data_IF_415478540631
#
_entry.id   IF_415478540631
#
_cell.length_a   1.000
_cell.length_b   1.000
_cell.length_c   1.000
_cell.angle_alpha   90.00
_cell.angle_beta   90.00
_cell.angle_gamma   90.00
#
_symmetry.space_group_name_H-M   'P 1'
#
loop_
_entity.id
_entity.type
_entity.pdbx_description
1 polymer ?
#
# COMPACT_ATOMS: atom_id res chain seq x y z
N UNK A 1 -7.84 -5.19 14.82
CA UNK A 1 -7.84 -5.93 15.69
C UNK A 1 -7.74 -5.62 17.21
N UNK A 2 -6.99 -4.62 17.86
CA UNK A 2 -7.12 -3.97 19.10
C UNK A 2 -8.00 -3.06 19.01
N UNK A 3 -8.60 -2.06 17.75
CA UNK A 3 -9.82 -1.35 18.02
C UNK A 3 -11.45 -1.89 18.01
N UNK A 4 -11.14 -3.27 17.16
CA UNK A 4 -12.03 -4.18 17.28
C UNK A 4 -12.91 -4.94 18.62
N UNK A 5 -11.20 -5.07 19.34
CA UNK A 5 -11.83 -5.87 20.82
C UNK A 5 -11.99 -4.45 22.10
N UNK A 6 -11.76 -3.70 21.40
CA UNK A 6 -12.08 -2.12 22.08
C UNK A 6 -13.90 -2.06 21.82
N UNK A 7 -14.39 -2.13 20.71
CA UNK A 7 -15.53 -1.93 20.03
C UNK A 7 -16.36 -3.01 20.79
N UNK A 8 -15.88 -4.29 20.94
CA UNK A 8 -16.80 -5.71 21.22
C UNK A 8 -16.75 -5.71 22.56
N UNK A 9 -15.98 -5.19 23.07
CA UNK A 9 -15.90 -4.89 25.03
C UNK A 9 -17.06 -4.48 25.27
N UNK A 10 -16.99 -2.65 24.74
CA UNK A 10 -17.86 -1.86 24.68
C UNK A 10 -19.37 -2.21 24.27
N UNK A 11 -19.72 -2.96 23.56
CA UNK A 11 -21.04 -3.41 23.07
C UNK A 11 -21.32 -4.16 23.89
N UNK A 12 -20.68 -5.15 24.29
CA UNK A 12 -20.71 -6.46 25.47
C UNK A 12 -21.22 -5.77 26.65
N UNK A 13 -20.74 -5.19 27.34
CA UNK A 13 -20.95 -4.23 28.09
C UNK A 13 -22.36 -3.74 28.30
N UNK A 14 -22.44 -2.80 27.34
CA UNK A 14 -24.11 -2.49 27.09
C UNK A 14 -25.36 -3.54 26.80
N UNK A 15 -25.13 -4.20 26.04
CA UNK A 15 -25.85 -5.83 25.78
C UNK A 15 -26.20 -6.23 27.02
N UNK A 16 -25.50 -6.94 28.60
CA UNK A 16 -25.46 -6.67 29.52
C UNK A 16 -26.13 -5.94 30.19
N UNK A 17 -26.09 -4.74 30.63
CA UNK A 17 -26.73 -3.85 31.11
C UNK A 17 -28.53 -3.64 30.85
N UNK A 18 -28.63 -3.66 29.22
CA UNK A 18 -29.70 -3.46 28.70
C UNK A 18 -30.58 -5.13 28.87
N UNK A 19 -29.98 -6.39 29.33
CA UNK A 19 -30.90 -7.51 29.21
C UNK A 19 -30.84 -7.93 28.04
N UNK A 20 -30.47 -7.18 26.87
CA UNK A 20 -30.46 -7.61 25.63
C UNK A 20 -30.78 -9.17 25.18
N UNK A 21 -31.30 -9.58 24.21
CA UNK A 21 -31.55 -11.10 23.63
C UNK A 21 -30.09 -11.59 24.04
N UNK A 22 -30.09 -13.07 24.80
CA UNK A 22 -29.13 -13.72 24.90
C UNK A 22 -28.06 -14.39 23.40
N UNK A 23 -28.77 -14.26 22.04
CA UNK A 23 -28.17 -14.22 20.72
C UNK A 23 -27.47 -13.46 20.70
N UNK A 24 -27.68 -11.72 21.24
CA UNK A 24 -27.01 -10.47 20.70
C UNK A 24 -25.60 -10.54 21.11
N UNK A 25 -25.41 -10.67 22.77
CA UNK A 25 -24.80 -11.05 23.88
C UNK A 25 -23.77 -11.98 23.53
N UNK A 26 -24.48 -13.14 23.32
CA UNK A 26 -23.32 -14.29 22.70
C UNK A 26 -22.68 -13.62 21.86
N UNK A 27 -22.89 -13.65 20.69
CA UNK A 27 -22.73 -12.78 19.48
C UNK A 27 -20.93 -11.52 19.53
N UNK A 28 -21.71 -10.61 20.81
CA UNK A 28 -20.73 -9.99 21.08
C UNK A 28 -19.31 -10.50 21.75
N UNK A 29 -20.16 -11.63 22.61
CA UNK A 29 -18.67 -12.04 23.62
C UNK A 29 -18.19 -12.96 22.83
N UNK A 30 -18.32 -13.87 21.61
CA UNK A 30 -17.42 -14.59 20.12
C UNK A 30 -16.25 -13.41 20.16
N UNK A 31 -16.78 -12.50 19.26
CA UNK A 31 -16.15 -11.21 19.18
C UNK A 31 -14.70 -10.86 19.75
N UNK A 32 -15.45 -10.44 20.98
CA UNK A 32 -14.26 -10.45 22.21
C UNK A 32 -13.22 -11.68 22.07
N UNK A 33 -13.60 -12.32 22.40
CA UNK A 33 -12.73 -14.29 22.09
C UNK A 33 -12.03 -14.04 20.90
N UNK A 34 -12.65 -14.09 20.12
CA UNK A 34 -11.55 -14.37 18.73
C UNK A 34 -10.93 -13.19 18.65
N UNK A 35 -11.06 -11.82 18.84
CA UNK A 35 -10.14 -10.48 19.01
C UNK A 35 -9.06 -10.84 19.46
N UNK A 36 -9.25 -11.08 20.86
CA UNK A 36 -7.67 -11.86 21.83
C UNK A 36 -7.08 -12.81 20.81
N UNK A 37 -7.82 -13.83 20.44
CA UNK A 37 -6.99 -15.14 19.76
C UNK A 37 -6.00 -14.34 18.69
N UNK A 38 -7.04 -13.61 17.67
CA UNK A 38 -6.17 -13.07 16.23
C UNK A 38 -4.70 -12.44 16.88
N UNK A 39 -5.06 -10.95 18.38
CA UNK A 39 -4.05 -10.27 18.71
C UNK A 39 -2.67 -11.04 18.96
N UNK A 40 -3.47 -12.36 19.67
CA UNK A 40 -1.94 -13.27 20.49
C UNK A 40 -1.07 -13.74 19.57
N UNK A 41 -1.84 -14.23 18.08
CA UNK A 41 -1.58 -15.06 17.32
C UNK A 41 -0.30 -13.89 15.93
N UNK A 42 -1.20 -12.70 15.78
CA UNK A 42 -0.44 -11.53 14.85
C UNK A 42 0.68 -11.38 15.88
N UNK A 43 0.55 -11.44 17.54
CA UNK A 43 2.06 -10.65 18.00
C UNK A 43 3.20 -11.91 17.86
N UNK A 44 2.69 -13.39 17.91
CA UNK A 44 3.19 -14.03 18.22
C UNK A 44 4.16 -14.91 16.68
N UNK A 45 3.43 -14.43 16.02
CA UNK A 45 4.10 -14.78 14.47
C UNK A 45 4.01 -14.19 13.33
N UNK A 46 4.11 -12.79 13.71
CA UNK A 46 4.01 -11.66 12.63
C UNK A 46 2.95 -12.00 11.34
N UNK A 47 2.45 -13.17 11.24
CA UNK A 47 1.54 -13.09 10.27
C UNK A 47 0.07 -13.12 9.76
N UNK A 48 -0.09 -11.28 10.01
CA UNK A 48 -1.34 -11.35 10.39
C UNK A 48 -2.17 -11.08 9.01
N UNK A 49 -1.94 -11.22 7.74
CA UNK A 49 -2.47 -11.29 6.61
C UNK A 49 -2.88 -12.67 6.54
N UNK A 50 -2.68 -13.85 7.17
CA UNK A 50 -3.22 -14.98 7.21
C UNK A 50 -4.94 -14.92 7.75
N UNK A 51 -5.13 -14.16 8.97
CA UNK A 51 -6.45 -13.73 9.90
C UNK A 51 -6.97 -12.74 9.20
N UNK A 52 -6.91 -11.89 8.28
CA UNK A 52 -7.85 -11.28 7.16
C UNK A 52 -8.65 -11.82 6.71
N UNK A 53 -8.77 -12.68 5.80
CA UNK A 53 -9.86 -13.71 5.21
C UNK A 53 -10.79 -14.51 6.02
N UNK A 54 -10.54 -15.00 6.85
CA UNK A 54 -11.57 -16.12 8.31
C UNK A 54 -11.96 -14.54 8.89
N UNK A 55 -11.31 -13.63 9.46
CA UNK A 55 -11.65 -12.75 9.98
C UNK A 55 -13.19 -11.65 9.91
N UNK A 56 -13.20 -11.13 7.84
CA UNK A 56 -13.83 -10.61 7.24
C UNK A 56 -15.06 -11.46 7.26
N UNK A 57 -15.15 -12.91 6.92
CA UNK A 57 -15.69 -14.05 6.34
C UNK A 57 -16.35 -14.13 8.24
N UNK A 58 -16.17 -14.36 9.44
CA UNK A 58 -16.52 -14.20 10.02
C UNK A 58 -17.29 -12.97 10.63
N UNK A 59 -17.03 -11.77 10.46
CA UNK A 59 -17.70 -10.66 10.66
C UNK A 59 -19.04 -10.49 9.63
N UNK A 60 -19.20 -10.95 8.15
CA UNK A 60 -19.89 -11.35 7.25
C UNK A 60 -20.99 -12.02 7.60
N UNK A 61 -20.77 -13.80 8.42
CA UNK A 61 -22.11 -14.46 9.11
C UNK A 61 -22.72 -14.13 10.03
N UNK A 62 -21.38 -13.13 11.37
CA UNK A 62 -22.13 -12.29 12.55
C UNK A 62 -22.88 -11.40 11.74
N UNK A 63 -23.23 -10.72 10.54
CA UNK A 63 -24.06 -9.94 10.36
C UNK A 63 -25.06 -10.30 9.73
N UNK A 64 -24.94 -11.86 9.45
CA UNK A 64 -26.69 -12.04 9.22
C UNK A 64 -27.04 -12.67 10.15
N UNK A 65 -26.45 -13.40 11.28
CA UNK A 65 -26.96 -13.83 12.55
C UNK A 65 -27.55 -12.51 13.15
N UNK A 66 -27.08 -11.38 13.22
CA UNK A 66 -27.45 -10.60 14.29
C UNK A 66 -28.73 -9.68 13.06
N UNK A 67 -28.31 -9.73 11.68
CA UNK A 67 -29.73 -9.34 11.31
C UNK A 67 -31.08 -9.85 12.01
N UNK A 68 -31.07 -11.14 11.78
CA UNK A 68 -32.20 -12.04 12.42
C UNK A 68 -32.83 -11.82 13.68
N UNK A 69 -31.35 -11.66 14.40
CA UNK A 69 -31.48 -11.57 15.82
C UNK A 69 -32.08 -10.35 16.78
N UNK A 70 -32.03 -8.76 15.67
CA UNK A 70 -31.76 -7.82 15.82
C UNK A 70 -32.98 -6.54 15.34
N UNK A 71 -33.78 -7.48 14.45
CA UNK A 71 -35.17 -6.73 13.98
C UNK A 71 -34.94 -6.44 12.87
N UNK A 72 -33.73 -6.96 11.92
CA UNK A 72 -33.11 -6.86 10.72
C UNK A 72 -33.44 -5.10 9.98
N UNK A 73 -34.21 -4.50 8.91
CA UNK A 73 -34.27 -3.05 8.73
C UNK A 73 -34.06 -2.41 9.98
N UNK A 74 -35.06 -2.58 11.09
CA UNK A 74 -35.61 -1.39 12.22
C UNK A 74 -34.90 -2.18 13.16
N UNK A 75 -33.79 -2.68 13.68
CA UNK A 75 -32.80 -2.90 14.09
C UNK A 75 -31.39 -1.99 13.66
N UNK A 76 -30.26 -2.15 14.83
CA UNK A 76 -29.00 -2.02 14.91
C UNK A 76 -28.13 -2.09 13.56
N UNK A 77 -28.39 -3.34 13.47
CA UNK A 77 -27.53 -4.30 12.65
C UNK A 77 -27.16 -3.81 11.07
N UNK A 78 -27.92 -2.90 10.20
CA UNK A 78 -27.45 -2.15 9.31
C UNK A 78 -26.43 -1.33 9.54
N UNK A 79 -26.25 -1.03 10.41
CA UNK A 79 -25.01 0.24 10.95
C UNK A 79 -23.41 -0.43 10.42
N UNK A 80 -23.43 -1.83 11.41
CA UNK A 80 -22.04 -2.79 11.16
C UNK A 80 -21.82 -2.71 9.87
N UNK A 81 -22.42 -2.57 9.02
CA UNK A 81 -22.03 -2.67 7.62
C UNK A 81 -20.95 -1.72 6.82
N UNK A 82 -21.50 -0.67 7.67
CA UNK A 82 -20.13 0.62 7.31
C UNK A 82 -18.81 -0.53 7.59
N UNK A 83 -18.51 -0.45 8.57
CA UNK A 83 -17.26 -1.27 9.12
C UNK A 83 -16.74 -1.93 8.35
N UNK A 84 -17.95 -3.58 8.05
CA UNK A 84 -17.47 -3.95 7.53
C UNK A 84 -16.84 -3.65 5.95
N UNK A 85 -17.84 -2.91 5.31
CA UNK A 85 -16.98 -2.22 4.14
C UNK A 85 -15.81 -1.58 4.22
N UNK A 86 -15.60 -1.30 5.13
CA UNK A 86 -14.24 -0.13 5.50
C UNK A 86 -13.48 -1.06 5.80
N UNK A 87 -13.36 -2.00 6.40
CA UNK A 87 -12.58 -3.35 6.84
C UNK A 87 -12.18 -4.29 5.22
N UNK A 88 -13.08 -4.36 4.70
CA UNK A 88 -13.29 -5.19 3.32
C UNK A 88 -12.04 -4.13 2.61
N UNK A 89 -12.63 -2.58 2.30
CA UNK A 89 -11.55 -1.88 1.15
C UNK A 89 -9.91 -2.08 2.00
N UNK A 90 -10.11 -1.81 3.11
CA UNK A 90 -8.59 -1.98 3.71
C UNK A 90 -7.94 -3.09 3.49
N UNK A 91 -8.66 -3.87 3.62
CA UNK A 91 -7.81 -5.68 3.77
C UNK A 91 -7.82 -6.58 2.37
N UNK A 92 -8.73 -6.24 1.65
CA UNK A 92 -9.20 -7.07 0.20
C UNK A 92 -8.50 -6.40 -0.68
N UNK A 93 -7.66 -6.68 -1.34
CA UNK A 93 -6.48 -5.61 -2.50
C UNK A 93 -7.47 -6.18 -4.41
N UNK A 94 -7.24 -7.46 -3.97
CA UNK A 94 -7.94 -7.95 -5.83
C UNK A 94 -9.29 -8.74 -5.98
N UNK A 95 -9.93 -9.44 -4.29
CA UNK A 95 -11.42 -9.62 -5.02
C UNK A 95 -12.30 -8.55 -4.30
N UNK A 96 -12.21 -7.07 -4.15
CA UNK A 96 -12.70 -6.00 -3.73
C UNK A 96 -14.18 -5.88 -4.33
N UNK A 97 -14.34 -5.45 -5.52
CA UNK A 97 -15.60 -5.81 -6.44
C UNK A 97 -16.33 -6.94 -6.00
N UNK A 98 -15.52 -7.98 -5.94
CA UNK A 98 -17.04 -8.84 -5.77
C UNK A 98 -17.64 -9.40 -4.22
N UNK A 99 -16.06 -8.88 -3.65
CA UNK A 99 -17.11 -8.64 -2.08
C UNK A 99 -17.97 -8.02 -1.96
N UNK A 100 -17.70 -6.83 -2.52
CA UNK A 100 -18.96 -5.51 -2.61
C UNK A 100 -20.52 -5.97 -3.06
N UNK A 101 -20.08 -6.68 -4.08
CA UNK A 101 -21.40 -7.58 -4.66
C UNK A 101 -22.09 -8.55 -3.83
N UNK A 102 -21.01 -9.18 -3.34
CA UNK A 102 -21.44 -10.20 -2.66
C UNK A 102 -22.49 -9.81 -1.24
N UNK A 103 -21.73 -7.96 -0.75
CA UNK A 103 -22.58 -8.03 0.56
C UNK A 103 -24.12 -7.33 0.32
N UNK A 104 -23.97 -6.70 -1.37
CA UNK A 104 -25.12 -5.77 -1.51
C UNK A 104 -26.08 -7.26 -1.93
N UNK A 105 -25.81 -8.14 -2.70
CA UNK A 105 -26.23 -9.47 -2.84
C UNK A 105 -27.14 -9.71 -1.79
N UNK A 106 -26.13 -9.80 -0.76
CA UNK A 106 -26.75 -10.50 0.83
C UNK A 106 -27.98 -9.41 1.28
N UNK A 107 -27.50 -8.38 1.26
CA UNK A 107 -28.18 -7.43 1.92
C UNK A 107 -30.15 -7.22 1.36
N UNK A 108 -30.19 -7.10 -0.11
CA UNK A 108 -30.88 -7.73 -0.63
C UNK A 108 -31.85 -8.46 -0.70
N UNK A 109 -31.13 -9.80 -0.25
CA UNK A 109 -31.80 -10.73 0.13
C UNK A 109 -32.48 -10.90 1.16
N UNK A 110 -31.64 -10.49 2.07
CA UNK A 110 -31.92 -10.16 3.96
C UNK A 110 -32.82 -9.27 4.13
N UNK A 111 -32.92 -8.14 3.40
CA UNK A 111 -34.34 -7.41 3.13
C UNK A 111 -35.45 -7.60 2.38
N UNK A 112 -35.26 -8.82 1.64
CA UNK A 112 -36.57 -9.19 1.07
C UNK A 112 -36.35 -10.33 2.43
N UNK A 113 -36.18 -11.52 2.54
CA UNK A 113 -36.82 -12.06 3.67
C UNK A 113 -37.31 -11.24 4.93
N UNK A 114 -36.62 -9.93 5.45
CA UNK A 114 -37.20 -9.12 6.18
C UNK A 114 -39.05 -8.48 5.98
N UNK A 115 -39.00 -8.41 4.85
CA UNK A 115 -40.67 -8.18 4.23
C UNK A 115 -41.50 -9.43 3.92
N UNK A 116 -40.85 -10.16 3.46
CA UNK A 116 -41.52 -11.59 2.94
C UNK A 116 -41.75 -12.67 4.20
N UNK A 117 -41.14 -12.21 5.90
CA UNK A 117 -41.14 -13.13 6.68
C UNK A 117 -40.91 -12.84 7.62
N UNK A 118 -41.70 -11.90 8.23
CA UNK A 118 -41.01 -10.93 9.04
C UNK A 118 -41.06 -11.65 10.87
N UNK A 119 -42.10 -12.65 11.02
CA UNK A 119 -42.42 -13.50 11.88
C UNK A 119 -40.75 -14.39 12.19
N UNK A 120 -39.72 -14.25 11.18
CA UNK A 120 -38.47 -14.99 11.83
C UNK A 120 -37.30 -13.63 12.35
N UNK A 121 -37.64 -12.99 12.23
CA UNK A 121 -36.88 -11.63 13.21
C UNK A 121 -37.36 -11.60 14.70
N UNK A 122 -36.56 -11.26 15.38
CA UNK A 122 -36.47 -11.23 16.78
C UNK A 122 -36.27 -9.29 16.98
N UNK A 123 -37.98 -9.41 17.52
CA UNK A 123 -38.09 -8.01 17.59
C UNK A 123 -37.84 -7.07 19.58
N UNK A 124 -37.39 -5.99 19.10
CA UNK A 124 -37.78 -5.68 20.27
C UNK A 124 -39.16 -5.69 21.00
N UNK A 125 -38.75 -5.69 22.71
CA UNK A 125 -39.69 -5.84 23.26
C UNK A 125 -39.90 -4.39 23.74
N UNK A 126 -39.72 -3.19 24.08
CA UNK A 126 -39.98 -1.70 23.63
C UNK A 126 -39.25 -1.38 23.02
N UNK A 127 -39.88 0.32 22.57
CA UNK A 127 -39.64 1.10 21.64
C UNK A 127 -38.32 1.94 22.07
N UNK A 128 -38.32 2.17 23.55
CA UNK A 128 -37.04 2.39 24.08
C UNK A 128 -36.07 1.59 23.85
N UNK A 129 -35.71 1.08 24.43
CA UNK A 129 -35.02 -0.47 23.87
C UNK A 129 -34.17 -0.39 22.65
N UNK A 130 -35.07 -0.49 21.57
CA UNK A 130 -34.97 -0.47 19.89
C UNK A 130 -34.23 1.34 20.00
N UNK A 131 -34.82 2.43 20.31
CA UNK A 131 -34.30 3.56 20.16
C UNK A 131 -32.59 3.60 20.44
N UNK A 132 -32.68 3.08 22.11
CA UNK A 132 -31.25 3.09 22.64
C UNK A 132 -29.90 1.94 21.56
N UNK A 133 -30.54 1.10 21.54
CA UNK A 133 -29.93 0.10 20.82
C UNK A 133 -28.94 1.21 19.49
N UNK A 134 -30.11 1.35 18.39
CA UNK A 134 -30.08 2.20 17.07
C UNK A 134 -29.15 3.34 17.68
N UNK A 135 -29.52 4.22 18.56
CA UNK A 135 -28.74 5.46 19.03
C UNK A 135 -27.02 5.00 19.10
N UNK A 136 -26.66 4.44 20.27
CA UNK A 136 -25.33 3.73 20.92
C UNK A 136 -24.88 2.80 19.92
N UNK A 137 -25.49 2.07 18.80
CA UNK A 137 -25.28 1.48 17.93
C UNK A 137 -24.41 2.18 16.94
N UNK A 138 -25.30 3.53 16.56
CA UNK A 138 -24.84 4.32 15.58
C UNK A 138 -23.56 5.09 15.82
N UNK A 139 -23.65 5.36 17.36
CA UNK A 139 -22.84 6.33 17.52
C UNK A 139 -21.24 5.67 17.35
N UNK A 140 -21.35 4.42 18.27
CA UNK A 140 -19.89 3.31 18.55
C UNK A 140 -19.63 3.09 17.34
N UNK A 141 -20.72 3.27 15.92
CA UNK A 141 -20.10 2.47 14.52
C UNK A 141 -19.71 3.85 13.71
N UNK A 142 -20.06 5.02 13.79
CA UNK A 142 -19.59 6.24 13.36
C UNK A 142 -17.56 6.68 13.97
N UNK A 143 -17.78 6.26 15.56
CA UNK A 143 -16.86 6.46 16.06
C UNK A 143 -15.78 6.01 16.06
N UNK A 144 -15.53 4.21 15.81
CA UNK A 144 -15.00 3.42 15.07
C UNK A 144 -14.68 3.38 13.96
N UNK A 145 -15.14 3.78 12.72
CA UNK A 145 -15.30 3.60 11.43
C UNK A 145 -14.44 4.78 11.25
N UNK A 146 -15.11 6.44 12.19
CA UNK A 146 -13.78 7.61 11.49
C UNK A 146 -12.39 7.07 12.38
N UNK A 147 -11.94 6.39 13.23
CA UNK A 147 -10.68 6.20 14.08
C UNK A 147 -10.09 5.27 12.77
N UNK A 148 -10.67 4.05 12.50
CA UNK A 148 -10.07 3.12 11.57
C UNK A 148 -9.58 4.08 10.50
N UNK A 149 -10.32 4.71 10.00
CA UNK A 149 -10.08 5.68 8.48
C UNK A 149 -9.09 6.36 8.69
N UNK A 150 -9.11 7.22 9.69
CA UNK A 150 -8.35 8.22 10.21
C UNK A 150 -6.47 7.93 10.38
N UNK A 151 -6.88 6.41 11.42
CA UNK A 151 -5.33 5.90 11.27
C UNK A 151 -4.83 5.34 10.23
N UNK A 152 -5.94 4.71 9.58
CA UNK A 152 -5.22 4.27 8.24
C UNK A 152 -4.43 5.31 7.24
N UNK A 153 -5.23 6.45 6.85
CA UNK A 153 -5.40 7.47 6.10
C UNK A 153 -3.51 8.21 6.85
N UNK A 154 -3.54 8.42 8.01
CA UNK A 154 -2.48 8.62 8.50
C UNK A 154 -0.82 7.72 8.34
N UNK A 155 -0.96 6.79 8.43
CA UNK A 155 -0.28 5.97 7.95
C UNK A 155 -0.01 5.34 6.42
N UNK A 156 -0.69 5.53 5.69
CA UNK A 156 -0.85 5.89 4.03
C UNK A 156 0.07 7.24 4.17
N UNK A 157 -0.09 8.21 4.31
CA UNK A 157 0.06 9.75 4.55
C UNK A 157 1.72 9.65 4.68
N UNK A 158 2.38 8.59 5.71
CA UNK A 158 3.40 8.63 6.53
C UNK A 158 4.27 7.66 5.55
N UNK A 159 3.61 6.64 4.75
CA UNK A 159 4.54 6.06 3.79
C UNK A 159 4.78 6.56 2.61
N UNK A 160 3.82 7.17 2.50
CA UNK A 160 3.66 8.42 0.65
C UNK A 160 5.00 9.45 0.90
N UNK A 161 5.06 9.63 2.16
CA UNK A 161 6.52 10.85 2.35
C UNK A 161 7.57 10.47 2.43
N UNK A 162 7.48 9.28 2.84
CA UNK A 162 8.89 8.09 2.82
C UNK A 162 9.46 7.62 1.28
N UNK A 163 8.26 7.14 0.96
CA UNK A 163 8.39 7.03 -0.70
C UNK A 163 9.09 8.42 -1.38
N UNK A 164 8.23 9.68 -1.23
CA UNK A 164 8.62 10.64 -1.67
C UNK A 164 10.18 11.08 -1.77
N UNK A 165 10.83 10.57 -0.03
CA UNK A 165 11.90 11.27 0.30
C UNK A 165 12.89 10.48 -0.74
N UNK A 166 12.62 9.17 -0.28
CA UNK A 166 13.23 7.97 -1.28
C UNK A 166 13.72 8.58 -2.78
N UNK A 167 12.79 8.67 -3.52
CA UNK A 167 12.67 8.79 -4.79
C UNK A 167 13.30 10.27 -5.24
N UNK A 168 13.27 11.30 -3.86
CA UNK A 168 14.22 12.51 -4.15
C UNK A 168 15.82 12.40 -3.82
N UNK A 169 15.96 11.67 -3.24
CA UNK A 169 17.52 10.77 -3.12
C UNK A 169 17.92 10.01 -3.69
N UNK A 170 17.37 8.64 -4.29
CA UNK A 170 17.39 8.30 -5.85
C UNK A 170 17.77 9.10 -6.79
N UNK A 171 17.10 9.82 -7.18
CA UNK A 171 17.40 11.01 -8.09
C UNK A 171 18.95 11.29 -8.25
N UNK A 172 18.91 12.19 -6.70
CA UNK A 172 20.36 12.89 -6.92
C UNK A 172 21.28 11.82 -6.87
N UNK A 173 21.40 10.87 -6.21
CA UNK A 173 22.21 9.70 -6.16
C UNK A 173 22.79 9.37 -7.61
N UNK A 174 21.47 9.03 -8.25
CA UNK A 174 21.58 8.82 -9.86
C UNK A 174 22.28 9.80 -10.45
N UNK A 175 22.37 11.17 -10.58
CA UNK A 175 22.76 12.36 -11.25
C UNK A 175 24.11 12.59 -10.58
N UNK A 176 24.69 12.20 -9.14
CA UNK A 176 25.99 12.16 -8.79
C UNK A 176 26.97 11.13 -9.45
N UNK A 177 26.22 9.84 -9.60
CA UNK A 177 26.53 9.20 -10.29
C UNK A 177 26.81 9.16 -11.78
N UNK A 178 26.00 10.03 -12.81
CA UNK A 178 26.10 10.56 -13.67
C UNK A 178 27.19 11.07 -14.22
N UNK A 179 27.06 12.24 -12.89
CA UNK A 179 28.19 13.63 -13.04
C UNK A 179 29.79 12.81 -12.99
N UNK A 180 29.97 11.49 -11.60
CA UNK A 180 31.35 11.08 -11.65
C UNK A 180 31.67 10.29 -12.52
N UNK A 181 30.29 9.76 -13.00
CA UNK A 181 30.76 9.13 -14.97
C UNK A 181 31.36 9.89 -16.03
N UNK A 182 30.82 10.81 -16.17
CA UNK A 182 31.15 11.79 -16.81
C UNK A 182 32.95 12.58 -17.09
N UNK A 183 32.80 12.83 -15.55
CA UNK A 183 34.12 13.28 -15.05
C UNK A 183 35.79 12.17 -15.26
N UNK A 184 35.24 11.18 -15.06
CA UNK A 184 35.95 10.17 -15.80
C UNK A 184 35.99 9.53 -17.05
N UNK A 185 35.09 9.79 -17.93
CA UNK A 185 34.86 9.90 -19.67
C UNK A 185 35.99 10.99 -19.88
N UNK A 186 35.62 12.26 -19.26
CA UNK A 186 36.74 13.23 -19.29
C UNK A 186 38.07 13.10 -18.69
N UNK A 187 38.32 12.51 -17.98
CA UNK A 187 39.94 12.55 -17.21
C UNK A 187 40.36 10.94 -18.41
N UNK A 188 39.59 9.89 -18.76
CA UNK A 188 40.22 9.03 -19.77
C UNK A 188 40.55 9.70 -20.66
N UNK A 189 39.76 10.77 -21.67
CA UNK A 189 40.14 11.19 -22.82
C UNK A 189 40.82 12.07 -22.67
N UNK A 190 42.17 12.65 -21.87
CA UNK A 190 43.31 13.33 -21.90
C UNK A 190 43.93 12.27 -22.13
N UNK A 191 44.58 12.72 -23.10
CA UNK A 191 45.84 11.60 -23.76
C UNK A 191 47.12 12.35 -23.50
N UNK A 192 48.05 12.26 -22.94
CA UNK A 192 49.22 12.57 -22.54
C UNK A 192 50.33 12.67 -24.01
N UNK A 193 50.42 13.72 -24.26
CA UNK A 193 51.05 14.37 -25.49
C UNK A 193 52.46 14.62 -25.10
N UNK A 194 53.68 14.20 -25.72
CA UNK A 194 54.76 15.28 -25.63
C UNK A 194 55.28 16.29 -25.74
N UNK A 195 55.58 17.57 -25.16
CA UNK A 195 55.91 18.90 -25.51
C UNK A 195 56.72 19.31 -27.10
N UNK A 196 57.53 18.05 -26.99
CA UNK A 196 58.86 18.30 -27.47
C UNK A 196 58.40 17.28 -28.98
N UNK A 197 58.54 15.83 -29.00
CA UNK A 197 58.09 15.24 -30.15
C UNK A 197 56.94 15.43 -30.59
N UNK A 198 56.01 15.09 -29.57
CA UNK A 198 54.37 15.05 -29.70
C UNK A 198 53.84 14.00 -29.84
N UNK A 199 54.59 12.74 -29.38
CA UNK A 199 54.35 11.43 -29.12
C UNK A 199 53.15 11.38 -27.93
N UNK A 200 52.64 10.07 -27.97
CA UNK A 200 50.85 9.92 -27.26
C UNK A 200 52.01 8.58 -25.83
N UNK A 201 51.74 9.30 -24.54
CA UNK A 201 52.18 7.94 -23.88
C UNK A 201 51.22 7.19 -23.89
N UNK A 202 51.39 6.02 -24.25
CA UNK A 202 50.11 4.70 -23.44
C UNK A 202 49.95 4.59 -21.89
N UNK A 203 48.53 3.68 -21.42
CA UNK A 203 48.69 3.44 -20.24
C UNK A 203 49.52 2.10 -19.63
N UNK A 204 50.63 1.91 -20.83
CA UNK A 204 52.26 1.11 -20.06
C UNK A 204 53.23 2.02 -19.58
N UNK A 205 52.88 3.47 -20.26
CA UNK A 205 54.21 4.44 -20.04
C UNK A 205 54.68 4.34 -21.33
N UNK A 206 54.71 4.10 -22.34
CA UNK A 206 55.36 3.96 -23.38
C UNK A 206 54.96 5.21 -24.50
N UNK A 207 56.00 5.51 -24.99
CA UNK A 207 55.85 6.80 -25.92
C UNK A 207 55.72 6.38 -27.20
N UNK A 208 54.43 6.57 -28.14
CA UNK A 208 53.85 6.02 -29.40
C UNK A 208 53.58 6.80 -30.41
N UNK A 209 54.01 6.88 -31.49
CA UNK A 209 53.69 7.44 -32.45
C UNK A 209 52.12 7.91 -32.50
N UNK A 210 51.30 9.35 -32.78
CA UNK A 210 50.13 9.44 -32.62
C UNK A 210 49.04 8.70 -33.87
N UNK A 211 49.65 8.08 -34.52
CA UNK A 211 48.92 7.24 -35.98
C UNK A 211 48.81 6.18 -35.29
N UNK A 212 49.58 5.64 -34.91
CA UNK A 212 50.13 3.81 -34.05
C UNK A 212 48.61 4.02 -32.85
N UNK A 213 48.81 5.05 -32.11
CA UNK A 213 47.98 5.14 -30.63
C UNK A 213 46.69 5.17 -31.26
N UNK A 214 46.20 5.78 -32.13
CA UNK A 214 44.94 6.11 -32.42
C UNK A 214 43.97 4.95 -33.19
N UNK A 215 44.69 4.28 -34.28
CA UNK A 215 44.28 3.17 -34.49
C UNK A 215 44.43 1.69 -34.08
N UNK A 216 45.30 1.66 -32.94
CA UNK A 216 45.29 0.92 -31.87
C UNK A 216 44.14 1.33 -31.01
N UNK A 217 44.00 2.55 -30.72
CA UNK A 217 42.88 2.39 -29.22
C UNK A 217 41.54 3.35 -29.87
N UNK A 218 41.34 3.52 -31.07
CA UNK A 218 39.79 3.82 -31.50
C UNK A 218 39.39 3.47 -32.85
N UNK A 219 38.26 3.50 -33.04
CA UNK A 219 38.01 3.21 -34.27
C UNK A 219 37.93 4.04 -35.32
N UNK A 220 39.07 5.07 -35.52
CA UNK A 220 38.94 6.02 -36.30
C UNK A 220 40.24 5.40 -37.58
N UNK A 221 39.62 6.02 -38.74
CA UNK A 221 40.38 5.18 -39.76
C UNK A 221 41.23 6.80 -40.24
N UNK A 222 43.00 6.54 -40.14
CA UNK A 222 43.79 7.56 -40.98
C UNK A 222 44.03 7.65 -41.57
N UNK A 223 44.06 8.82 -42.24
CA UNK A 223 44.46 8.64 -43.91
C UNK A 223 45.18 10.13 -44.44
N UNK A 224 46.58 9.91 -44.96
CA UNK A 224 47.59 10.86 -44.81
C UNK A 224 47.34 12.08 -46.31
N UNK A 225 47.10 13.57 -45.37
CA UNK A 225 46.90 13.73 -46.62
C UNK A 225 48.29 15.13 -46.70
N UNK A 226 48.37 16.42 -47.54
CA UNK A 226 49.13 17.39 -47.01
C UNK A 226 48.32 18.75 -46.96
N UNK A 227 48.15 18.96 -46.00
CA UNK A 227 47.85 20.61 -45.92
C UNK A 227 48.01 21.91 -46.49
N UNK A 228 47.49 22.86 -47.74
CA UNK A 228 48.13 23.97 -48.27
C UNK A 228 49.04 24.60 -47.90
N UNK A 229 48.93 25.00 -46.69
CA UNK A 229 50.51 25.64 -45.98
C UNK A 229 51.56 24.53 -46.46
N UNK A 230 51.16 23.76 -46.05
CA UNK A 230 52.74 22.39 -45.80
C UNK A 230 52.74 22.10 -47.43
N UNK A 231 52.01 22.32 -48.59
CA UNK A 231 51.98 21.95 -49.83
C UNK A 231 53.24 23.37 -50.50
N UNK A 232 53.06 24.42 -49.83
CA UNK A 232 53.58 25.54 -50.55
C UNK A 232 54.78 25.97 -49.82
N UNK A 233 55.44 25.04 -48.50
CA UNK A 233 56.40 25.29 -47.99
C UNK A 233 57.27 24.29 -48.42
N UNK A 234 56.69 22.87 -49.04
CA UNK A 234 57.31 21.96 -49.30
C UNK A 234 57.51 21.79 -50.79
N UNK A 235 56.35 22.28 -51.40
CA UNK A 235 56.84 22.52 -53.21
C UNK A 235 56.85 23.92 -53.47
N UNK A 236 57.81 24.85 -52.89
CA UNK A 236 57.25 26.14 -53.48
C UNK A 236 57.36 26.69 -55.03
N UNK A 237 57.80 25.81 -55.87
CA UNK A 237 57.97 25.46 -57.43
C UNK A 237 56.89 25.02 -58.04
N UNK A 238 56.06 24.84 -57.32
CA UNK A 238 54.91 24.30 -58.12
C UNK A 238 53.86 25.16 -58.03
#
# INVERSE_FOLDING_TARGET
>A
MFLVLVAAIITTTYCIILHDHIILTASSVTVVFLSIIALLYSNKTGKYQMLVKPVILYFFVLMIVTWIANDGTRGATPYFIFILMTIGILLLKKPFPVFVVIIFTTLAGLMGIDYFYPSILIGYETKTQQFLDIAVSLFVCLFFNSLIIYVVFREYLRERRLKDKLLVQTIRDKEELERAHKEIKILKGIIPVCAGCKKIRDKKGDWNRMEDYLNENSEAKLTHGICPDCFTLLYPDL
#
